data_IF_839036948510
#
_entry.id   IF_839036948510
#
_cell.length_a   1.000
_cell.length_b   1.000
_cell.length_c   1.000
_cell.angle_alpha   90.00
_cell.angle_beta   90.00
_cell.angle_gamma   90.00
#
_symmetry.space_group_name_H-M   'P 1'
#
loop_
_entity.id
_entity.type
_entity.pdbx_description
1 polymer ?
#
# COMPACT_ATOMS: atom_id res chain seq x y z
N UNK A 1 12.04 -10.67 1.48
CA UNK A 1 13.30 -10.10 2.01
C UNK A 1 13.28 -10.53 3.46
N UNK A 2 14.67 -11.13 4.07
CA UNK A 2 14.87 -10.78 5.37
C UNK A 2 15.44 -9.25 6.06
N UNK A 3 15.57 -9.29 6.93
CA UNK A 3 15.70 -7.87 7.79
C UNK A 3 16.64 -6.91 7.02
N UNK A 4 17.76 -7.75 7.05
CA UNK A 4 18.99 -7.26 6.79
C UNK A 4 18.78 -6.58 5.33
N UNK A 5 18.57 -7.46 4.09
CA UNK A 5 18.43 -7.46 2.87
C UNK A 5 17.49 -5.94 3.09
N UNK A 6 16.18 -5.91 3.53
CA UNK A 6 15.36 -4.81 3.36
C UNK A 6 15.59 -3.47 3.99
N UNK A 7 17.09 -3.63 5.10
CA UNK A 7 17.79 -2.51 5.54
C UNK A 7 18.64 -2.03 4.32
N UNK A 8 19.42 -2.62 3.95
CA UNK A 8 20.36 -2.48 3.21
C UNK A 8 19.84 -1.94 2.08
N UNK A 9 18.64 -2.25 1.31
CA UNK A 9 18.00 -1.80 0.01
C UNK A 9 17.36 -0.67 0.62
N UNK A 10 17.15 -0.29 1.59
CA UNK A 10 16.12 1.37 2.20
C UNK A 10 17.73 1.86 2.27
N UNK A 11 18.26 1.89 2.99
CA UNK A 11 19.78 2.58 2.76
C UNK A 11 20.70 3.07 1.80
N UNK A 12 20.34 2.33 0.71
CA UNK A 12 20.13 2.45 -0.84
C UNK A 12 20.42 3.53 -1.38
N UNK A 13 18.49 2.99 -1.29
CA UNK A 13 17.54 3.85 -1.92
C UNK A 13 17.84 5.69 -1.32
N UNK A 14 17.92 5.49 -0.38
CA UNK A 14 17.72 6.71 0.64
C UNK A 14 18.59 7.84 0.12
N UNK A 15 19.92 6.74 0.13
CA UNK A 15 21.29 7.69 -0.72
C UNK A 15 21.08 7.71 -2.51
N UNK A 16 20.46 7.32 -2.92
CA UNK A 16 20.31 7.38 -4.16
C UNK A 16 19.31 8.20 -4.62
N UNK A 17 18.19 8.26 -4.10
CA UNK A 17 16.76 8.83 -4.24
C UNK A 17 16.63 10.17 -3.68
N UNK A 18 17.61 10.62 -2.52
CA UNK A 18 17.41 11.93 -1.67
C UNK A 18 16.11 12.05 -1.55
N UNK A 19 15.17 11.20 -0.86
CA UNK A 19 13.64 11.50 -0.53
C UNK A 19 13.29 12.40 0.47
N UNK A 20 11.92 13.21 -0.07
CA UNK A 20 11.42 14.53 0.79
C UNK A 20 9.91 13.50 1.66
N UNK A 21 9.62 12.68 1.09
CA UNK A 21 8.42 11.73 1.46
C UNK A 21 8.89 11.13 2.80
N UNK A 22 7.86 10.93 3.91
CA UNK A 22 7.82 10.64 5.99
C UNK A 22 8.72 9.12 5.29
N UNK A 23 9.35 9.03 5.96
CA UNK A 23 10.47 8.09 6.95
C UNK A 23 9.49 7.37 8.07
N UNK A 24 8.57 6.69 8.27
CA UNK A 24 8.08 6.00 9.34
C UNK A 24 8.57 5.31 10.26
N UNK A 25 8.81 5.30 11.34
CA UNK A 25 9.40 4.43 12.08
C UNK A 25 8.41 3.35 12.64
N UNK A 26 9.48 2.04 12.65
CA UNK A 26 8.20 0.81 13.41
C UNK A 26 7.56 0.80 14.53
N UNK A 27 6.87 0.19 14.89
CA UNK A 27 6.28 0.09 15.97
C UNK A 27 6.77 -0.44 17.35
N UNK A 28 7.75 -0.95 17.15
CA UNK A 28 8.94 -1.28 17.80
C UNK A 28 9.06 -0.92 19.06
N UNK A 29 10.43 -1.17 20.30
CA UNK A 29 10.81 0.05 21.33
C UNK A 29 12.12 -1.09 21.51
N UNK A 30 13.19 -0.28 22.29
CA UNK A 30 14.56 -0.45 22.69
C UNK A 30 15.41 -0.70 20.76
N UNK A 31 16.34 -1.47 21.27
CA UNK A 31 17.23 -2.35 20.22
C UNK A 31 16.39 -2.55 18.49
N UNK A 32 14.53 -3.08 18.84
CA UNK A 32 14.26 -2.95 17.67
C UNK A 32 13.48 -2.00 16.69
N UNK A 33 13.87 -0.90 17.75
CA UNK A 33 13.41 0.50 17.31
C UNK A 33 14.05 0.89 16.11
N UNK A 34 13.30 1.63 15.09
CA UNK A 34 14.01 1.56 13.74
C UNK A 34 12.86 2.22 12.61
N UNK A 35 13.52 2.67 11.75
CA UNK A 35 12.98 2.85 10.28
C UNK A 35 11.95 1.59 9.93
N UNK A 36 10.74 2.22 9.86
CA UNK A 36 10.19 0.87 8.82
C UNK A 36 10.35 0.73 7.53
N UNK A 37 11.10 -0.32 7.06
CA UNK A 37 12.43 -0.26 6.03
C UNK A 37 11.27 -0.28 4.46
N UNK A 38 10.69 -1.25 4.53
CA UNK A 38 9.56 -1.61 3.62
C UNK A 38 8.56 -0.13 3.07
N UNK A 39 8.02 0.17 4.34
CA UNK A 39 7.34 1.66 4.47
C UNK A 39 8.25 2.74 3.71
N UNK A 40 9.08 2.76 3.85
CA UNK A 40 10.46 3.66 3.52
C UNK A 40 10.23 3.82 1.86
N UNK A 41 11.09 2.25 1.80
CA UNK A 41 11.40 1.98 0.43
C UNK A 41 9.88 1.82 -0.56
N UNK A 42 8.91 1.87 -0.17
CA UNK A 42 7.50 1.99 -0.98
C UNK A 42 7.50 3.35 -1.05
N UNK A 43 7.45 4.21 -0.24
CA UNK A 43 7.25 6.14 -0.40
C UNK A 43 8.47 6.74 -1.05
N UNK A 44 9.84 6.22 -0.69
CA UNK A 44 10.72 6.89 -1.53
C UNK A 44 10.36 6.37 -3.07
N UNK A 45 10.13 5.10 -3.61
CA UNK A 45 9.98 4.85 -4.99
C UNK A 45 8.57 5.10 -5.27
N UNK A 46 7.54 5.34 -4.43
CA UNK A 46 6.19 6.13 -5.22
C UNK A 46 6.68 7.51 -5.18
N UNK A 47 7.41 8.77 -4.54
CA UNK A 47 8.08 9.91 -4.55
C UNK A 47 8.24 9.94 -6.12
N UNK A 48 9.58 9.06 -6.20
CA UNK A 48 10.26 9.34 -7.23
C UNK A 48 9.37 9.15 -8.69
N UNK A 49 8.49 8.49 -8.80
CA UNK A 49 7.50 8.38 -9.63
C UNK A 49 6.46 9.17 -10.09
N UNK A 50 6.01 9.77 -8.99
CA UNK A 50 4.84 10.35 -9.00
C UNK A 50 5.22 12.15 -9.66
N UNK A 51 6.45 12.99 -10.10
CA UNK A 51 6.14 13.60 -11.12
C UNK A 51 5.92 14.86 -10.18
N UNK A 52 5.91 14.33 -8.83
CA UNK A 52 5.37 15.83 -8.01
C UNK A 52 3.95 16.21 -8.01
N UNK A 53 2.83 15.14 -8.45
CA UNK A 53 2.16 14.77 -8.32
C UNK A 53 1.45 14.70 -6.54
N UNK A 54 0.06 15.08 -6.30
CA UNK A 54 -0.06 15.35 -4.67
C UNK A 54 -0.38 13.66 -4.16
N UNK A 55 -0.02 12.87 -3.07
CA UNK A 55 -0.02 11.93 -2.53
C UNK A 55 -0.08 12.19 -1.09
N UNK A 56 -0.51 10.55 -0.44
CA UNK A 56 -1.15 11.17 0.80
C UNK A 56 -0.25 9.63 1.66
N UNK A 57 1.10 9.81 2.29
CA UNK A 57 1.83 8.79 2.63
C UNK A 57 1.33 8.71 4.28
N UNK A 58 -0.33 9.06 5.00
CA UNK A 58 -0.51 8.63 6.03
C UNK A 58 -1.67 9.51 6.21
N UNK A 59 -2.99 8.95 5.81
CA UNK A 59 -3.99 9.72 5.56
C UNK A 59 -4.90 10.06 6.63
N UNK A 60 -4.51 9.16 7.78
CA UNK A 60 -5.52 9.28 8.95
C UNK A 60 -6.57 9.35 8.79
N UNK A 61 -7.87 9.47 7.78
CA UNK A 61 -8.97 9.65 7.32
C UNK A 61 -9.27 8.54 6.80
N UNK A 62 -11.15 8.18 7.00
CA UNK A 62 -11.29 7.36 6.25
C UNK A 62 -11.45 7.89 4.79
N UNK A 63 -11.41 6.75 3.53
CA UNK A 63 -11.31 7.35 2.30
C UNK A 63 -12.96 7.20 2.25
N UNK A 64 -13.46 8.29 0.86
CA UNK A 64 -14.32 8.47 0.33
C UNK A 64 -15.15 9.23 -0.94
N UNK A 65 -15.44 8.15 -1.01
CA UNK A 65 -16.33 8.03 -2.70
C UNK A 65 -17.31 9.27 -2.50
N UNK A 66 -17.19 10.27 -3.62
CA UNK A 66 -18.61 11.96 -3.76
C UNK A 66 -18.58 11.73 -5.38
N UNK A 67 -19.89 11.93 -5.86
CA UNK A 67 -20.42 12.70 -6.91
C UNK A 67 -21.03 14.18 -6.50
N UNK A 68 -19.87 14.73 -6.99
CA UNK A 68 -19.91 16.13 -6.83
C UNK A 68 -20.18 16.44 -5.47
N UNK A 69 -21.24 17.30 -4.92
CA UNK A 69 -21.59 17.65 -3.56
C UNK A 69 -22.24 16.36 -2.62
N UNK A 70 -22.37 14.71 -3.17
CA UNK A 70 -23.15 13.74 -2.92
C UNK A 70 -22.00 12.97 -2.10
N UNK A 71 -21.93 12.20 -0.72
CA UNK A 71 -21.23 11.48 -0.17
C UNK A 71 -22.04 9.87 -0.87
N UNK A 72 -20.88 9.25 -1.10
CA UNK A 72 -22.15 7.84 -1.79
C UNK A 72 -21.32 6.60 -1.10
N UNK A 73 -20.48 7.17 -0.19
CA UNK A 73 -19.40 6.18 0.21
C UNK A 73 -18.76 7.00 1.19
N UNK A 74 -18.30 6.30 2.37
CA UNK A 74 -16.82 6.26 2.78
C UNK A 74 -16.54 4.85 3.44
N UNK A 75 -15.41 4.18 3.20
CA UNK A 75 -14.82 3.18 3.03
C UNK A 75 -14.55 2.76 5.10
N UNK A 76 -14.81 1.65 5.58
CA UNK A 76 -14.46 1.15 6.78
C UNK A 76 -13.13 1.70 7.58
N UNK A 77 -12.25 1.90 6.87
CA UNK A 77 -11.31 1.66 7.51
C UNK A 77 -9.87 2.80 6.95
N UNK A 78 -8.85 2.46 7.08
CA UNK A 78 -7.69 3.46 7.21
C UNK A 78 -6.66 3.03 6.36
N UNK A 79 -6.12 3.57 5.24
CA UNK A 79 -4.95 2.59 4.61
C UNK A 79 -3.72 3.44 5.19
N UNK A 80 -2.33 2.80 4.74
CA UNK A 80 -1.28 3.50 4.99
C UNK A 80 -0.71 4.38 3.95
N UNK A 81 -1.48 4.10 2.81
CA UNK A 81 -1.45 5.36 2.09
C UNK A 81 -2.43 5.70 0.78
N UNK A 82 -2.66 6.69 0.29
CA UNK A 82 -3.41 7.04 -0.80
C UNK A 82 -3.14 7.65 -2.27
N UNK A 83 -3.52 8.04 -3.08
CA UNK A 83 -2.97 8.66 -4.48
C UNK A 83 -4.60 9.08 -5.21
N UNK A 84 -4.66 10.25 -5.23
CA UNK A 84 -3.90 11.73 -4.81
C UNK A 84 -4.26 11.96 -3.67
N UNK A 85 -5.47 11.60 -3.14
CA UNK A 85 -5.92 12.05 -1.21
C UNK A 85 -7.32 11.00 -0.76
N UNK A 86 -7.58 10.98 -0.01
CA UNK A 86 -8.61 10.21 0.24
C UNK A 86 -9.70 10.50 -0.11
N UNK A 87 -10.20 11.55 -0.64
CA UNK A 87 -11.75 11.92 -1.20
C UNK A 87 -11.43 11.79 -2.76
N UNK A 88 -11.91 10.88 -3.48
CA UNK A 88 -11.92 10.29 -4.50
C UNK A 88 -10.93 9.52 -4.94
N UNK A 89 -10.11 8.64 -4.35
CA UNK A 89 -8.64 8.39 -4.68
C UNK A 89 -8.82 7.73 -5.90
N UNK A 90 -7.71 7.88 -6.84
CA UNK A 90 -7.30 6.49 -7.69
C UNK A 90 -7.15 5.78 -7.14
N UNK A 91 -5.94 5.35 -6.14
CA UNK A 91 -5.21 4.27 -5.75
C UNK A 91 -5.46 3.99 -3.79
N UNK A 92 -5.66 3.03 -3.56
CA UNK A 92 -5.02 2.70 -1.68
C UNK A 92 -4.33 1.39 -1.93
N UNK A 93 -3.65 1.58 -0.82
CA UNK A 93 -2.60 0.72 -0.33
C UNK A 93 -2.34 0.34 1.10
N UNK A 94 -1.88 -0.54 1.51
CA UNK A 94 -1.93 -1.75 2.51
C UNK A 94 -0.47 -1.87 2.54
N UNK A 95 0.35 -1.85 3.96
CA UNK A 95 1.97 -2.22 3.99
C UNK A 95 1.75 -3.17 4.81
N UNK A 96 2.64 -4.07 4.97
CA UNK A 96 2.46 -5.16 5.96
C UNK A 96 3.89 -6.06 6.19
N UNK A 97 4.32 -5.45 6.84
CA UNK A 97 5.70 -5.23 7.83
C UNK A 97 6.05 -6.30 8.64
N UNK A 98 6.81 -7.25 8.68
CA UNK A 98 6.84 -8.35 9.86
C UNK A 98 8.22 -8.60 10.26
N UNK A 99 9.41 -8.04 9.70
CA UNK A 99 10.68 -8.44 10.19
C UNK A 99 10.92 -8.71 11.35
N UNK A 100 10.34 -8.03 12.30
CA UNK A 100 10.97 -8.38 13.99
C UNK A 100 9.83 -9.47 14.27
N UNK A 101 8.98 -9.96 13.27
CA UNK A 101 8.33 -10.88 14.47
C UNK A 101 8.99 -12.41 14.07
N UNK A 102 8.98 -13.51 15.41
CA UNK A 102 9.56 -14.36 16.04
C UNK A 102 8.25 -15.66 15.70
N UNK A 103 7.44 -15.37 15.72
CA UNK A 103 6.05 -16.09 15.43
C UNK A 103 5.22 -15.75 14.91
N UNK A 104 4.41 -16.84 14.12
CA UNK A 104 2.78 -16.56 13.89
C UNK A 104 2.36 -16.40 14.29
N UNK A 105 1.37 -15.31 13.90
CA UNK A 105 0.58 -15.04 15.23
C UNK A 105 -1.25 -13.91 14.45
N UNK A 106 -1.83 -13.47 15.36
CA UNK A 106 -2.97 -12.94 15.39
C UNK A 106 -2.64 -11.07 14.20
N UNK A 107 -1.96 -11.08 14.55
CA UNK A 107 -1.35 -9.98 13.63
C UNK A 107 -1.40 -9.96 12.05
N UNK A 108 -0.52 -11.15 11.71
CA UNK A 108 -1.01 -11.75 10.51
C UNK A 108 -2.24 -11.71 9.70
N UNK A 109 -3.00 -12.74 10.42
CA UNK A 109 -4.11 -12.94 10.40
C UNK A 109 -5.17 -11.78 10.10
N UNK A 110 -4.83 -10.74 10.76
CA UNK A 110 -5.36 -9.61 10.76
C UNK A 110 -5.37 -8.94 9.58
N UNK A 111 -4.13 -8.89 9.17
CA UNK A 111 -3.65 -8.17 8.12
C UNK A 111 -4.73 -9.04 6.84
N UNK A 112 -4.56 -9.98 6.86
CA UNK A 112 -5.60 -10.69 5.96
C UNK A 112 -6.82 -10.62 5.64
N UNK A 113 -7.74 -10.84 7.53
CA UNK A 113 -8.74 -10.07 7.56
C UNK A 113 -9.43 -9.20 6.75
N UNK A 114 -8.37 -7.89 7.13
CA UNK A 114 -8.62 -6.47 6.87
C UNK A 114 -8.59 -6.22 5.31
N UNK A 115 -7.44 -6.67 4.69
CA UNK A 115 -7.44 -6.49 3.15
C UNK A 115 -8.74 -7.37 2.28
N UNK A 116 -9.47 -8.36 3.19
CA UNK A 116 -10.57 -8.82 2.32
C UNK A 116 -11.43 -8.10 2.49
N UNK A 117 -11.71 -7.18 3.76
CA UNK A 117 -12.50 -6.30 4.16
C UNK A 117 -12.54 -5.51 3.47
N UNK A 118 -11.00 -4.75 3.17
CA UNK A 118 -10.90 -3.30 2.28
C UNK A 118 -11.42 -3.82 0.76
N UNK A 119 -11.33 -5.30 0.08
CA UNK A 119 -11.22 -5.63 -0.90
C UNK A 119 -12.63 -5.86 -1.66
N UNK A 120 -13.62 -6.09 -0.35
CA UNK A 120 -14.85 -6.49 -0.20
C UNK A 120 -15.84 -5.17 -0.86
N UNK A 121 -15.58 -4.00 0.20
CA UNK A 121 -15.61 -2.29 0.12
C UNK A 121 -15.88 -1.92 -1.16
N UNK A 122 -14.29 -1.98 -1.80
CA UNK A 122 -14.14 -1.11 -2.89
C UNK A 122 -14.63 -2.50 -4.08
N UNK A 123 -14.58 -3.34 -4.12
CA UNK A 123 -15.38 -4.12 -5.50
C UNK A 123 -17.29 -4.21 -5.46
N UNK A 124 -17.54 -3.97 -4.07
CA UNK A 124 -19.36 -3.05 -3.94
C UNK A 124 -19.16 -1.85 -4.62
N UNK A 125 -18.37 -0.97 -4.30
CA UNK A 125 -18.34 0.66 -5.20
C UNK A 125 -17.99 0.30 -6.97
N UNK A 126 -17.00 -0.70 -7.41
CA UNK A 126 -16.95 -0.61 -8.38
C UNK A 126 -18.58 -1.69 -9.18
N UNK A 127 -18.72 -2.28 -8.61
CA UNK A 127 -20.06 -3.09 -9.47
C UNK A 127 -21.00 -2.14 -8.96
N UNK A 128 -21.62 -1.16 -8.12
CA UNK A 128 -22.27 -0.55 -8.36
C UNK A 128 -22.00 1.08 -9.13
N UNK A 129 -20.78 0.79 -10.02
CA UNK A 129 -20.65 1.86 -10.76
C UNK A 129 -20.53 3.20 -9.95
N UNK A 130 -20.22 3.35 -8.59
CA UNK A 130 -19.66 4.61 -8.27
C UNK A 130 -18.13 4.98 -8.19
N UNK A 131 -17.08 4.30 -8.71
CA UNK A 131 -15.63 4.73 -8.78
C UNK A 131 -15.19 3.18 -8.71
N UNK A 132 -13.80 3.07 -9.65
CA UNK A 132 -12.98 2.16 -9.54
C UNK A 132 -11.66 2.74 -8.83
N UNK A 133 -11.60 2.44 -7.73
CA UNK A 133 -10.19 2.65 -6.69
C UNK A 133 -9.16 1.34 -7.20
N UNK A 134 -7.83 1.76 -7.59
CA UNK A 134 -6.86 0.69 -7.16
C UNK A 134 -6.34 -0.22 -5.63
N UNK A 135 -6.61 -1.19 -5.37
CA UNK A 135 -6.29 -1.75 -4.44
C UNK A 135 -4.86 -2.08 -4.39
N UNK A 136 -4.19 -1.97 -3.78
CA UNK A 136 -2.85 -2.58 -3.52
C UNK A 136 -2.64 -3.14 -1.74
N UNK A 137 -1.99 -3.88 -2.14
CA UNK A 137 -0.95 -4.60 -0.58
C UNK A 137 -0.12 -4.77 -1.32
N UNK A 138 0.95 -4.62 -0.09
CA UNK A 138 2.39 -5.14 0.01
C UNK A 138 2.62 -5.46 1.10
N UNK A 139 3.48 -6.53 0.97
CA UNK A 139 3.88 -7.37 1.90
C UNK A 139 5.13 -8.23 2.10
N UNK A 140 6.06 -7.85 2.73
CA UNK A 140 7.27 -8.69 3.32
C UNK A 140 7.53 -9.37 4.81
N UNK A 141 8.89 -9.93 4.51
CA UNK A 141 9.68 -10.66 5.68
C UNK A 141 9.09 -12.02 5.28
N UNK A 142 9.87 -12.90 4.56
CA UNK A 142 9.97 -14.31 4.11
C UNK A 142 9.75 -14.83 5.08
N UNK A 143 10.18 -15.11 6.62
CA UNK A 143 10.18 -15.96 7.52
C UNK A 143 8.77 -16.21 7.86
N UNK A 144 7.93 -14.57 8.01
CA UNK A 144 6.58 -14.59 8.35
C UNK A 144 5.79 -15.32 7.08
N UNK A 145 5.71 -14.79 5.82
CA UNK A 145 4.99 -15.00 5.03
C UNK A 145 5.16 -16.80 4.20
N UNK A 146 6.65 -17.30 3.92
CA UNK A 146 6.85 -18.33 3.35
C UNK A 146 7.08 -19.52 4.48
N UNK A 147 7.90 -19.21 5.19
CA UNK A 147 8.14 -20.35 6.56
C UNK A 147 6.87 -20.58 7.17
N UNK A 148 6.55 -19.47 8.21
CA UNK A 148 5.27 -19.88 9.09
C UNK A 148 3.84 -19.56 8.77
N UNK A 149 3.30 -19.02 7.24
CA UNK A 149 2.48 -18.43 7.49
C UNK A 149 1.40 -18.72 5.50
N UNK A 150 2.06 -20.02 5.39
CA UNK A 150 2.15 -20.37 4.05
C UNK A 150 0.16 -20.25 3.21
N UNK A 151 -0.21 -20.65 4.57
CA UNK A 151 -2.16 -21.01 4.09
C UNK A 151 -2.11 -19.07 4.39
N UNK A 152 -2.05 -18.64 4.63
CA UNK A 152 -2.07 -17.30 4.53
C UNK A 152 -1.39 -16.64 3.77
N UNK A 153 -0.65 -16.83 2.89
CA UNK A 153 0.07 -16.58 1.12
C UNK A 153 -1.16 -17.09 0.49
N UNK A 154 -1.42 -18.21 0.76
CA UNK A 154 -2.59 -19.18 0.01
C UNK A 154 -4.16 -18.09 -0.35
N UNK A 155 -4.30 -17.26 1.13
CA UNK A 155 -5.25 -16.19 1.41
C UNK A 155 -5.31 -14.69 0.28
N UNK A 156 -3.84 -14.49 0.09
CA UNK A 156 -3.81 -13.53 -0.84
C UNK A 156 -3.40 -14.02 -2.07
N UNK A 157 -3.43 -15.22 -2.91
CA UNK A 157 -3.64 -15.31 -3.82
C UNK A 157 -4.78 -15.79 -4.44
N UNK A 158 -5.79 -15.91 -3.28
CA UNK A 158 -7.29 -16.19 -3.43
C UNK A 158 -7.81 -14.61 -3.66
N UNK A 159 -7.49 -13.93 -2.67
CA UNK A 159 -7.92 -12.21 -2.68
C UNK A 159 -8.07 -11.66 -4.51
N UNK A 160 -6.32 -12.02 -5.09
CA UNK A 160 -6.04 -11.72 -6.19
C UNK A 160 -7.04 -12.75 -6.92
N UNK A 161 -6.95 -13.87 -7.18
CA UNK A 161 -8.24 -14.52 -7.71
C UNK A 161 -9.84 -13.85 -7.71
N UNK A 162 -9.98 -13.55 -7.07
CA UNK A 162 -11.23 -12.90 -6.20
C UNK A 162 -11.49 -11.32 -7.05
N UNK A 163 -10.79 -10.52 -7.41
CA UNK A 163 -10.86 -9.25 -7.27
C UNK A 163 -10.61 -8.92 -6.47
N UNK A 164 -10.36 -8.90 -5.08
CA UNK A 164 -10.50 -7.63 -3.90
C UNK A 164 -9.23 -7.46 -3.92
N UNK A 165 -8.06 -7.67 -4.61
CA UNK A 165 -7.13 -7.10 -4.04
C UNK A 165 -6.24 -7.03 -5.60
N UNK A 166 -6.16 -5.45 -6.27
CA UNK A 166 -5.59 -5.38 -7.54
C UNK A 166 -4.30 -5.82 -7.97
N UNK A 167 -3.47 -5.60 -6.93
CA UNK A 167 -2.24 -6.27 -6.90
C UNK A 167 -1.28 -6.65 -5.43
N UNK A 168 -0.52 -7.40 -5.60
CA UNK A 168 -0.26 -7.99 -4.35
C UNK A 168 1.45 -7.92 -4.56
N UNK A 169 2.23 -7.26 -3.68
CA UNK A 169 3.93 -6.66 -4.17
C UNK A 169 4.29 -7.48 -3.14
N UNK A 170 5.52 -8.66 -3.27
CA UNK A 170 6.68 -9.15 -1.85
C UNK A 170 7.55 -8.98 -2.30
N UNK A 171 8.11 -7.93 -0.84
CA UNK A 171 9.30 -7.27 -0.99
C UNK A 171 10.13 -6.80 -2.39
N UNK A 172 11.57 -7.55 -2.49
CA UNK A 172 12.14 -6.67 -3.77
C UNK A 172 11.04 -6.11 -5.12
N UNK A 173 9.98 -6.62 -5.13
CA UNK A 173 9.34 -6.85 -6.73
C UNK A 173 8.53 -5.63 -6.49
N UNK A 174 8.89 -4.90 -5.09
CA UNK A 174 8.45 -3.16 -5.41
C UNK A 174 9.30 -2.71 -5.97
N UNK A 175 10.94 -2.79 -6.29
CA UNK A 175 11.57 -2.10 -7.37
C UNK A 175 10.85 -2.29 -8.66
N UNK A 176 10.78 -3.03 -9.16
CA UNK A 176 10.40 -3.41 -10.90
C UNK A 176 8.88 -3.19 -10.85
N UNK A 177 7.75 -3.65 -10.27
CA UNK A 177 6.56 -3.05 -10.27
C UNK A 177 5.72 -1.79 -9.50
N UNK A 178 6.42 -1.02 -8.67
CA UNK A 178 5.50 -0.33 -8.47
C UNK A 178 5.91 1.07 -9.02
N UNK A 179 6.88 1.19 -9.83
CA UNK A 179 7.52 2.55 -10.97
C UNK A 179 6.22 2.31 -11.96
N UNK A 180 5.90 0.72 -12.41
CA UNK A 180 4.90 0.70 -13.56
C UNK A 180 3.66 1.41 -12.73
N UNK A 181 2.82 0.91 -12.03
CA UNK A 181 1.90 1.21 -11.05
C UNK A 181 1.64 2.75 -10.88
N UNK A 182 2.71 3.06 -10.02
CA UNK A 182 2.90 4.68 -9.61
C UNK A 182 2.52 5.85 -11.06
N UNK A 183 3.47 5.05 -12.42
CA UNK A 183 3.08 5.96 -13.67
C UNK A 183 1.85 5.68 -14.29
N UNK A 184 1.02 4.64 -14.35
CA UNK A 184 -0.54 4.50 -14.53
C UNK A 184 -1.29 5.03 -13.63
N UNK A 185 -0.70 5.51 -12.68
CA UNK A 185 -1.49 6.48 -11.99
C UNK A 185 -1.56 7.75 -12.10
N UNK A 186 -0.14 8.13 -12.26
CA UNK A 186 0.08 9.76 -13.03
C UNK A 186 -1.13 9.93 -14.16
N UNK A 187 -1.08 8.83 -15.01
CA UNK A 187 -1.74 9.01 -16.59
C UNK A 187 -3.59 8.77 -16.10
N UNK A 188 -3.94 8.42 -14.96
CA UNK A 188 -5.52 8.17 -14.51
C UNK A 188 -5.70 10.20 -13.83
N UNK A 189 -4.86 9.94 -13.09
CA UNK A 189 -4.66 11.26 -12.70
C UNK A 189 -4.97 12.76 -13.15
N UNK A 190 -4.07 12.61 -14.35
CA UNK A 190 -4.40 13.84 -15.41
C UNK A 190 -5.77 13.53 -16.17
N UNK A 191 -6.18 12.52 -16.44
CA UNK A 191 -7.70 12.05 -17.20
C UNK A 191 -8.38 12.78 -16.30
N UNK A 192 -8.44 12.38 -15.04
CA UNK A 192 -9.42 12.77 -14.07
C UNK A 192 -9.21 14.51 -13.92
N UNK A 193 -8.34 15.06 -14.08
CA UNK A 193 -7.80 16.46 -13.53
C UNK A 193 -6.89 17.49 -14.46
N UNK A 194 -7.65 17.09 -15.71
CA UNK A 194 -6.97 18.45 -16.41
C UNK A 194 -6.40 19.72 -16.01
N UNK A 195 -5.44 20.00 -16.41
CA UNK A 195 -4.91 21.26 -16.42
C UNK A 195 -6.00 22.55 -17.25
N UNK A 196 -6.30 23.36 -16.43
CA UNK A 196 -7.41 24.63 -16.86
C UNK A 196 -6.48 25.10 -17.21
N UNK A 197 -6.15 25.11 -18.93
CA UNK A 197 -5.25 26.34 -19.53
C UNK A 197 -5.77 27.63 -19.11
#
# INVERSE_FOLDING_TARGET
MDRAEAQQLFQKLQEELQPQCPIPHNKQKGEKAGPAYLTGIVNMLIEANLKNLPVDYNPLQLPTIAAGKALQRTLSRRYDGCFPSVNNPIALWEIKEYYHTTTFGSRVADGIYETLLDGMELEEARRSKQRNIQHLLIVDSHFTWWVCGRSYLCRLVDMLNMGYVDEVLFGKEVLDRLPIIAEAWTQAYRQQYPLQE
#
